data_IF_012232395450
#
_entry.id   IF_012232395450
#
_cell.length_a   1.000
_cell.length_b   1.000
_cell.length_c   1.000
_cell.angle_alpha   90.00
_cell.angle_beta   90.00
_cell.angle_gamma   90.00
#
_symmetry.space_group_name_H-M   'P 1'
#
loop_
_entity.id
_entity.type
_entity.pdbx_description
1 polymer ?
#
# COMPACT_ATOMS: atom_id res chain seq x y z
N UNK A 1 -24.45 28.03 -27.63
CA UNK A 1 -23.01 28.08 -28.18
C UNK A 1 -22.31 28.49 -26.48
N UNK A 2 -22.59 29.42 -26.16
CA UNK A 2 -21.85 29.46 -25.08
C UNK A 2 -22.63 28.62 -23.64
N UNK A 3 -23.54 28.51 -23.88
CA UNK A 3 -24.36 27.25 -22.39
C UNK A 3 -23.28 25.92 -22.31
N UNK A 4 -23.39 25.71 -23.48
CA UNK A 4 -22.28 24.12 -23.99
C UNK A 4 -21.41 24.56 -22.82
N UNK A 5 -20.92 25.37 -23.46
CA UNK A 5 -19.30 25.89 -22.52
C UNK A 5 -19.21 26.18 -20.69
N UNK A 6 -20.57 26.67 -20.32
CA UNK A 6 -20.99 27.03 -19.80
C UNK A 6 -21.27 25.80 -18.40
N UNK A 7 -22.00 24.76 -19.52
CA UNK A 7 -22.40 23.26 -18.73
C UNK A 7 -21.13 22.54 -18.63
N UNK A 8 -20.12 22.55 -19.71
CA UNK A 8 -18.69 21.75 -19.44
C UNK A 8 -18.11 21.90 -18.31
N UNK A 9 -18.47 23.30 -18.34
CA UNK A 9 -17.16 24.49 -17.22
C UNK A 9 -18.06 23.94 -15.55
N UNK A 10 -19.35 23.57 -15.53
CA UNK A 10 -20.17 23.03 -14.14
C UNK A 10 -19.83 21.74 -13.63
N UNK A 11 -19.44 20.63 -15.09
CA UNK A 11 -19.14 19.23 -14.83
C UNK A 11 -18.40 19.33 -14.40
N UNK A 12 -16.77 19.80 -14.79
CA UNK A 12 -15.19 19.64 -14.59
C UNK A 12 -15.14 20.46 -13.40
N UNK A 13 -15.55 21.58 -12.57
CA UNK A 13 -16.09 21.85 -11.12
C UNK A 13 -16.96 20.65 -10.23
N UNK A 14 -17.90 20.32 -10.64
CA UNK A 14 -18.00 18.94 -9.79
C UNK A 14 -17.22 18.06 -9.75
N UNK A 15 -16.27 17.53 -10.64
CA UNK A 15 -15.43 16.48 -10.84
C UNK A 15 -14.48 16.80 -10.27
N UNK A 16 -14.05 18.27 -9.86
CA UNK A 16 -12.66 18.65 -9.09
C UNK A 16 -13.04 18.83 -7.65
N UNK A 17 -14.30 19.13 -7.49
CA UNK A 17 -14.73 18.80 -6.32
C UNK A 17 -14.82 17.45 -5.38
N UNK A 18 -15.14 16.91 -6.13
CA UNK A 18 -15.44 15.46 -6.08
C UNK A 18 -13.66 14.47 -5.50
N UNK A 19 -12.99 15.14 -6.57
CA UNK A 19 -11.41 14.80 -6.19
C UNK A 19 -11.14 15.16 -4.86
N UNK A 20 -11.36 16.58 -4.52
CA UNK A 20 -10.59 17.06 -3.45
C UNK A 20 -11.34 16.42 -2.11
N UNK A 21 -12.96 16.08 -2.41
CA UNK A 21 -13.66 15.67 -1.31
C UNK A 21 -12.72 14.12 -1.03
N UNK A 22 -12.35 13.12 -1.83
CA UNK A 22 -11.91 12.11 -2.01
C UNK A 22 -10.51 12.80 -1.27
N UNK A 23 -9.72 13.22 -1.65
CA UNK A 23 -8.38 13.51 -0.68
C UNK A 23 -8.41 13.82 0.31
N UNK A 24 -9.48 14.75 0.57
CA UNK A 24 -9.94 15.40 2.01
C UNK A 24 -10.32 14.08 2.96
N UNK A 25 -10.98 13.86 2.17
CA UNK A 25 -11.65 12.04 3.09
C UNK A 25 -10.15 11.24 3.54
N UNK A 26 -9.47 10.74 2.59
CA UNK A 26 -7.45 10.47 2.60
C UNK A 26 -7.17 10.72 3.69
N UNK A 27 -7.02 12.50 3.59
CA UNK A 27 -6.00 12.79 4.92
C UNK A 27 -6.55 12.72 6.03
N UNK A 28 -8.34 12.94 6.26
CA UNK A 28 -8.92 12.48 7.71
C UNK A 28 -8.72 10.79 8.10
N UNK A 29 -8.42 10.06 7.26
CA UNK A 29 -8.22 8.61 8.07
C UNK A 29 -6.64 8.78 8.11
N UNK A 30 -6.02 9.23 9.72
CA UNK A 30 -5.43 9.22 10.03
C UNK A 30 -4.77 7.46 10.44
N UNK A 31 -5.71 6.68 10.22
CA UNK A 31 -5.85 5.31 10.61
C UNK A 31 -6.11 4.36 9.13
N UNK A 32 -5.27 4.86 8.11
CA UNK A 32 -5.35 4.10 7.07
C UNK A 32 -4.26 2.84 7.19
N UNK A 33 -3.83 2.45 8.09
CA UNK A 33 -2.65 1.34 8.67
C UNK A 33 -3.39 1.10 9.42
N UNK A 34 -4.31 -0.23 9.73
CA UNK A 34 -4.79 -0.90 11.19
C UNK A 34 -3.56 -1.20 11.85
N UNK A 35 -3.19 -1.72 11.57
CA UNK A 35 -1.83 -1.87 12.09
C UNK A 35 -0.10 -1.55 11.20
N UNK A 36 0.89 -0.58 12.68
CA UNK A 36 1.90 -0.10 11.94
C UNK A 36 2.94 -0.69 13.02
N UNK A 37 4.19 -0.95 12.81
CA UNK A 37 4.85 -1.55 13.60
C UNK A 37 6.64 -1.21 12.98
N UNK A 38 7.66 -1.29 13.49
CA UNK A 38 8.86 -1.53 13.32
C UNK A 38 9.55 -2.99 13.93
N UNK A 39 10.52 -3.72 13.02
CA UNK A 39 11.13 -4.65 13.26
C UNK A 39 12.32 -4.46 12.44
N UNK A 40 13.36 -4.79 13.27
CA UNK A 40 14.76 -5.36 12.33
C UNK A 40 14.81 -6.11 11.42
N UNK A 41 15.74 -5.50 10.15
CA UNK A 41 15.66 -6.17 8.89
C UNK A 41 15.74 -7.73 8.87
N UNK A 42 16.24 -7.94 9.58
CA UNK A 42 16.81 -9.59 9.75
C UNK A 42 15.46 -10.48 10.16
N UNK A 43 14.25 -9.83 11.43
CA UNK A 43 13.34 -10.85 11.97
C UNK A 43 12.70 -10.79 10.84
N UNK A 44 12.11 -9.48 9.80
CA UNK A 44 11.18 -9.69 8.86
C UNK A 44 11.63 -10.57 8.13
N UNK A 45 12.67 -10.51 7.52
CA UNK A 45 13.51 -11.32 6.50
C UNK A 45 13.00 -13.00 6.63
N UNK A 46 13.43 -13.15 8.04
CA UNK A 46 13.44 -14.58 8.45
C UNK A 46 11.84 -15.46 8.39
N UNK A 47 11.06 -14.30 9.09
CA UNK A 47 9.77 -14.93 8.78
C UNK A 47 9.08 -14.87 7.40
N UNK A 48 8.99 -13.83 6.66
CA UNK A 48 8.82 -13.68 5.31
C UNK A 48 9.63 -15.06 4.14
N UNK A 49 10.83 -15.38 4.43
CA UNK A 49 11.66 -16.19 3.84
C UNK A 49 11.24 -17.87 4.12
N UNK A 50 10.78 -17.69 5.50
CA UNK A 50 10.68 -19.14 6.19
C UNK A 50 9.12 -19.49 5.65
N UNK A 51 8.60 -18.52 4.80
CA UNK A 51 6.62 -18.73 4.73
C UNK A 51 6.85 -18.82 3.01
N UNK A 52 7.88 -18.90 2.45
CA UNK A 52 7.58 -18.95 0.64
C UNK A 52 6.99 -20.58 0.25
N UNK A 53 6.67 -21.22 0.75
CA UNK A 53 5.80 -22.32 0.99
C UNK A 53 4.95 -22.55 1.01
N UNK A 54 4.03 -21.83 2.67
CA UNK A 54 2.80 -21.55 2.67
C UNK A 54 1.78 -20.48 2.33
N UNK A 55 2.50 -19.87 0.99
CA UNK A 55 2.11 -19.17 0.19
C UNK A 55 1.58 -20.29 -0.93
N UNK A 56 -0.09 -20.54 -0.32
CA UNK A 56 -0.74 -21.29 -1.01
C UNK A 56 -1.54 -20.23 -2.04
N UNK A 57 -1.43 -20.70 -3.54
CA UNK A 57 -1.85 -19.78 -4.28
C UNK A 57 -3.14 -19.99 -5.20
N UNK A 58 -3.27 -18.51 -5.67
CA UNK A 58 -4.50 -18.18 -6.57
C UNK A 58 -3.45 -17.82 -7.70
N UNK A 59 -4.16 -18.23 -8.87
CA UNK A 59 -3.28 -18.84 -10.54
C UNK A 59 -1.98 -18.26 -10.53
N UNK A 60 -1.43 -16.53 -9.77
CA UNK A 60 -0.36 -15.99 -9.78
C UNK A 60 0.48 -15.34 -8.58
N UNK A 61 0.53 -15.95 -7.74
CA UNK A 61 1.34 -15.71 -6.60
C UNK A 61 0.84 -14.63 -5.56
N UNK A 62 1.29 -13.93 -4.44
CA UNK A 62 1.10 -12.86 -3.60
C UNK A 62 1.87 -12.05 -4.89
N UNK A 63 1.29 -11.26 -5.81
CA UNK A 63 1.93 -10.31 -6.00
C UNK A 63 3.04 -9.31 -5.06
N UNK A 64 4.30 -9.53 -5.84
CA UNK A 64 5.28 -8.74 -4.74
C UNK A 64 6.03 -9.45 -3.39
N UNK A 65 5.11 -10.49 -2.79
CA UNK A 65 6.07 -11.22 -1.90
C UNK A 65 7.50 -11.98 -1.84
N UNK A 66 7.67 -12.76 -2.75
CA UNK A 66 9.23 -13.04 -3.16
C UNK A 66 10.23 -11.84 -3.73
N UNK A 67 9.83 -10.98 -4.18
CA UNK A 67 10.04 -9.80 -4.31
C UNK A 67 11.07 -8.95 -3.10
N UNK A 68 9.55 -8.66 -2.15
CA UNK A 68 9.83 -7.56 -1.15
C UNK A 68 11.29 -9.00 -0.34
N UNK A 69 11.06 -10.47 -0.18
CA UNK A 69 11.77 -10.94 0.69
C UNK A 69 13.58 -10.75 -0.38
N UNK A 70 13.67 -10.49 -1.08
CA UNK A 70 14.72 -10.57 -2.34
C UNK A 70 15.39 -9.09 -1.90
N UNK A 71 14.18 -8.06 -1.56
CA UNK A 71 14.49 -6.75 -1.71
C UNK A 71 15.25 -6.78 -0.36
N UNK A 72 13.93 -7.00 0.87
CA UNK A 72 14.62 -6.97 2.00
C UNK A 72 16.13 -8.00 1.99
N UNK A 73 16.69 -8.67 1.62
CA UNK A 73 17.77 -9.42 1.97
C UNK A 73 18.74 -8.59 1.41
N UNK A 74 18.61 -8.00 0.07
CA UNK A 74 19.67 -7.35 -0.32
C UNK A 74 19.72 -5.40 0.04
N UNK A 75 18.66 -5.02 1.51
CA UNK A 75 18.83 -4.03 1.71
C UNK A 75 19.98 -3.77 3.20
N UNK A 76 20.05 -2.77 3.01
CA UNK A 76 20.88 -1.82 4.39
C UNK A 76 20.24 -1.22 5.31
N UNK A 77 18.79 -1.28 5.46
CA UNK A 77 18.24 -1.11 6.54
C UNK A 77 18.38 -2.02 7.48
N UNK A 78 18.58 -1.65 8.95
CA UNK A 78 18.49 -1.92 10.24
C UNK A 78 17.23 -2.42 10.55
N UNK A 79 16.04 -1.59 10.45
CA UNK A 79 14.81 -1.61 10.67
C UNK A 79 14.09 -1.68 9.07
N UNK A 80 13.14 -2.28 9.29
CA UNK A 80 12.00 -2.26 8.59
C UNK A 80 10.56 -1.95 9.29
N UNK A 81 9.77 -0.76 8.90
CA UNK A 81 8.39 -0.73 9.13
C UNK A 81 7.44 -1.46 8.17
N UNK A 82 6.46 -1.90 9.03
CA UNK A 82 5.63 -3.30 8.38
C UNK A 82 4.55 -2.37 8.31
N UNK A 83 3.40 -1.87 7.86
CA UNK A 83 2.18 -1.35 7.69
C UNK A 83 1.41 -1.90 6.90
N UNK A 84 0.11 -2.31 7.52
CA UNK A 84 -1.33 -3.26 6.99
C UNK A 84 -2.16 -2.16 6.85
N UNK A 85 -2.76 -2.17 5.92
CA UNK A 85 -4.45 -1.67 4.99
C UNK A 85 -5.40 -2.05 4.75
N UNK A 86 -5.89 -2.09 5.66
CA UNK A 86 -7.52 -2.80 5.47
C UNK A 86 -7.93 -2.11 4.29
N UNK A 87 -8.80 -3.05 2.98
CA UNK A 87 -9.51 -2.42 2.06
C UNK A 87 -10.69 -3.14 2.20
N UNK A 88 -11.66 -2.50 1.50
CA UNK A 88 -13.45 -3.48 1.91
C UNK A 88 -13.44 -4.71 0.78
N UNK A 89 -12.03 -4.78 -0.60
CA UNK A 89 -12.04 -5.84 -1.52
C UNK A 89 -10.26 -6.40 -1.06
N UNK A 90 -9.79 -5.69 -1.06
CA UNK A 90 -8.02 -5.92 -1.22
C UNK A 90 -7.55 -5.67 0.30
N UNK A 91 -6.92 -5.86 1.25
CA UNK A 91 -6.10 -5.65 2.13
C UNK A 91 -4.56 -5.53 1.52
N UNK A 92 -3.64 -4.58 2.23
CA UNK A 92 -1.87 -4.85 1.73
C UNK A 92 -1.51 -4.50 2.99
N UNK A 93 0.09 -4.97 2.91
CA UNK A 93 1.02 -5.20 3.97
C UNK A 93 2.57 -4.32 3.01
N UNK A 94 2.70 -3.63 3.62
CA UNK A 94 3.72 -2.68 2.76
C UNK A 94 4.68 -2.43 4.05
N UNK A 95 6.41 -2.87 3.29
CA UNK A 95 7.44 -3.05 3.82
C UNK A 95 8.37 -1.36 2.82
N UNK A 96 8.74 -0.44 4.32
CA UNK A 96 9.54 0.28 4.35
C UNK A 96 10.46 0.89 4.97
N UNK A 97 10.88 1.34 4.81
CA UNK A 97 11.77 2.15 6.00
C UNK A 97 11.35 2.64 7.08
N UNK A 98 11.53 3.30 8.31
CA UNK A 98 10.92 3.93 9.21
C UNK A 98 9.96 5.10 8.75
N UNK A 99 10.54 5.90 8.16
CA UNK A 99 10.04 7.35 7.55
C UNK A 99 9.01 7.42 6.03
N UNK A 100 8.96 5.59 5.38
CA UNK A 100 8.42 5.35 4.38
C UNK A 100 9.38 6.42 3.00
N UNK A 101 10.64 6.97 3.36
CA UNK A 101 11.41 7.06 1.95
C UNK A 101 12.04 6.37 1.29
N UNK A 102 11.86 4.96 1.43
CA UNK A 102 12.24 3.70 1.14
C UNK A 102 11.08 2.18 0.98
N UNK A 103 10.76 1.94 -0.55
CA UNK A 103 9.86 1.33 -0.30
C UNK A 103 10.22 0.00 -0.39
N UNK A 104 10.14 -1.13 0.21
CA UNK A 104 10.95 -2.52 -0.51
C UNK A 104 10.15 -3.46 -0.85
N UNK A 105 8.67 -2.87 -0.66
CA UNK A 105 7.93 -4.05 -1.27
C UNK A 105 6.42 -4.06 -0.99
N UNK A 106 5.72 -4.25 -1.43
CA UNK A 106 3.89 -4.00 -0.98
C UNK A 106 3.66 -5.49 -1.57
N UNK A 107 2.64 -6.16 -0.32
CA UNK A 107 2.09 -7.71 -0.55
C UNK A 107 0.53 -7.29 -0.45
N UNK A 108 -0.64 -7.63 -1.29
CA UNK A 108 -1.76 -7.77 -1.59
C UNK A 108 -2.29 -9.34 -1.31
N UNK A 109 -3.51 -8.58 -0.54
CA UNK A 109 -4.24 -9.85 -0.36
C UNK A 109 -5.57 -10.03 -0.66
N UNK A 110 -6.23 -10.80 -1.27
CA UNK A 110 -7.67 -11.06 -1.38
C UNK A 110 -8.27 -11.21 -0.21
N UNK A 111 -9.60 -10.64 0.47
CA UNK A 111 -10.46 -10.34 1.15
C UNK A 111 -11.25 -11.47 1.40
#
# INVERSE_FOLDING_TARGET
MNDKIINDLYEIRDHLNQVENYINRIRTIKNIFTTTFIQTRQHLYDIYNDRLDLSIQTKNYFDGHREVVKKMKKSDLKNIRLSVIDGERKSCSIFSSEDYNIILGIIFYDN
#
